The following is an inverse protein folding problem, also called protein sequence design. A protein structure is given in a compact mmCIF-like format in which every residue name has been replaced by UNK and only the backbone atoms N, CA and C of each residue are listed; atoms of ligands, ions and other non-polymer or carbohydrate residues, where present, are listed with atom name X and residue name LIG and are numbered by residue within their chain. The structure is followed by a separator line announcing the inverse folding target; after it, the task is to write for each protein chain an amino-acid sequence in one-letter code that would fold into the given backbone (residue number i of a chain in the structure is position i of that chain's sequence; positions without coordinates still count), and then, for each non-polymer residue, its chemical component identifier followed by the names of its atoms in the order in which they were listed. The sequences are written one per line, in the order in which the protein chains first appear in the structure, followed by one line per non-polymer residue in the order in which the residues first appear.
data_IF_992822626774
#
_entry.id   IF_992822626774
#
_cell.length_a   1.000
_cell.length_b   1.000
_cell.length_c   1.000
_cell.angle_alpha   90.00
_cell.angle_beta   90.00
_cell.angle_gamma   90.00
#
_symmetry.space_group_name_H-M   'P 1'
#
loop_
_entity.id
_entity.type
_entity.pdbx_description
1 polymer ?
#
# COMPACT_ATOMS: atom_id res chain seq x y z
N UNK A 1 -10.26 -8.98 12.85
CA UNK A 1 -10.92 -8.40 11.52
C UNK A 1 -11.83 -8.06 10.86
N UNK A 2 -12.84 -7.68 10.90
CA UNK A 2 -13.95 -7.51 10.03
C UNK A 2 -14.01 -7.51 8.72
N UNK A 3 -15.27 -8.32 7.79
CA UNK A 3 -14.71 -7.76 6.58
C UNK A 3 -14.49 -6.61 6.26
N UNK A 4 -15.57 -5.58 6.57
CA UNK A 4 -15.74 -4.23 6.64
C UNK A 4 -13.71 -3.50 6.79
N UNK A 5 -13.69 -4.02 7.96
CA UNK A 5 -12.31 -3.36 8.66
C UNK A 5 -11.23 -3.65 7.73
N UNK A 6 -11.24 -4.86 6.91
CA UNK A 6 -10.38 -5.38 5.86
C UNK A 6 -10.13 -4.41 4.60
N UNK A 7 -11.39 -4.35 4.46
CA UNK A 7 -12.26 -3.44 2.97
C UNK A 7 -11.23 -1.66 3.63
N UNK A 8 -11.73 -1.27 4.19
CA UNK A 8 -11.35 -0.17 5.19
C UNK A 8 -9.88 -0.04 4.83
N UNK A 9 -9.13 -0.92 5.53
CA UNK A 9 -7.53 -1.04 5.85
C UNK A 9 -7.47 -1.06 4.34
N UNK A 10 -7.40 -2.10 2.98
CA UNK A 10 -7.23 -2.16 1.60
C UNK A 10 -7.30 -0.77 0.98
N UNK A 11 -8.67 0.09 1.22
CA UNK A 11 -8.76 1.38 0.32
C UNK A 11 -7.43 2.25 1.60
N UNK A 12 -7.51 2.52 2.73
CA UNK A 12 -6.45 3.50 3.19
C UNK A 12 -4.84 3.30 2.48
N UNK A 13 -4.82 1.76 2.67
CA UNK A 13 -3.11 1.18 1.90
C UNK A 13 -3.09 1.50 0.18
N UNK A 14 -4.20 1.36 -0.41
CA UNK A 14 -4.32 1.92 -1.48
C UNK A 14 -4.34 3.51 -1.87
N UNK A 15 -5.02 4.23 -0.73
CA UNK A 15 -4.91 5.44 -0.78
C UNK A 15 -3.07 5.95 -0.87
N UNK A 16 -2.53 5.45 0.58
CA UNK A 16 -1.06 5.99 0.77
C UNK A 16 -0.39 5.53 -0.26
N UNK A 17 -0.46 3.82 -0.69
CA UNK A 17 0.58 3.57 -1.96
C UNK A 17 0.47 4.94 -3.18
N UNK A 18 -0.64 5.39 -3.56
CA UNK A 18 -0.64 6.50 -4.70
C UNK A 18 -0.20 7.57 -4.08
N UNK A 19 -0.35 8.16 -3.08
CA UNK A 19 0.33 9.29 -2.38
C UNK A 19 1.52 9.11 -2.41
N UNK A 20 2.56 8.20 -1.90
CA UNK A 20 4.16 7.84 -1.91
C UNK A 20 4.70 7.72 -3.17
N UNK A 21 3.80 6.87 -4.15
CA UNK A 21 4.21 6.97 -5.71
C UNK A 21 4.50 8.24 -6.24
N UNK A 22 3.41 8.57 -5.81
CA UNK A 22 3.58 10.55 -6.49
C UNK A 22 4.61 11.20 -5.79
N UNK A 23 4.77 11.09 -4.64
CA UNK A 23 6.18 11.62 -4.00
C UNK A 23 7.48 11.10 -4.39
N UNK A 24 7.25 9.74 -4.71
CA UNK A 24 8.77 9.02 -5.43
C UNK A 24 9.46 9.51 -6.93
N UNK A 25 7.79 9.85 -7.37
CA UNK A 25 7.98 10.20 -9.10
C UNK A 25 8.63 11.83 -8.58
N UNK A 26 8.14 12.21 -7.90
CA UNK A 26 9.05 14.08 -7.85
C UNK A 26 10.46 13.94 -7.10
N UNK A 27 10.32 13.11 -6.25
CA UNK A 27 12.20 12.92 -5.63
C UNK A 27 13.28 12.30 -6.96
N UNK A 28 12.73 11.48 -7.87
CA UNK A 28 13.23 10.89 -8.74
C UNK A 28 13.68 12.24 -9.99
N UNK A 29 12.51 13.22 -10.10
CA UNK A 29 12.55 14.21 -10.98
C UNK A 29 13.53 15.37 -10.75
N UNK A 30 13.73 15.04 -9.28
CA UNK A 30 15.19 16.27 -8.71
C UNK A 30 16.45 15.64 -8.40
N UNK A 31 16.20 14.32 -8.66
CA UNK A 31 17.64 13.15 -9.04
C UNK A 31 18.15 12.80 -7.52
N UNK A 32 16.94 12.58 -6.49
CA UNK A 32 17.45 12.12 -5.30
C UNK A 32 17.34 10.57 -5.04
N UNK A 33 18.17 9.69 -4.52
CA UNK A 33 17.82 8.35 -4.20
C UNK A 33 16.16 8.21 -3.77
N UNK A 34 15.77 6.90 -4.55
CA UNK A 34 14.18 6.42 -3.94
C UNK A 34 14.35 5.34 -3.29
N UNK A 35 15.50 4.65 -3.16
CA UNK A 35 15.46 3.36 -2.63
C UNK A 35 14.36 3.28 -1.04
N UNK A 36 14.51 4.27 -0.44
CA UNK A 36 13.50 4.04 1.18
C UNK A 36 12.25 4.02 0.56
N UNK A 37 12.13 4.91 0.10
CA UNK A 37 10.65 4.89 -1.27
C UNK A 37 10.08 3.92 -1.45
N UNK A 38 10.84 3.27 -2.33
CA UNK A 38 10.30 1.92 -2.91
C UNK A 38 10.20 0.79 -1.70
N UNK A 39 11.16 0.53 -0.60
CA UNK A 39 10.88 -0.38 0.79
C UNK A 39 9.82 -0.10 1.36
N UNK A 40 9.14 1.45 1.37
CA UNK A 40 7.71 1.70 1.79
C UNK A 40 6.53 0.86 0.69
N UNK A 41 6.51 1.59 -0.52
CA UNK A 41 5.71 1.00 -1.32
C UNK A 41 5.59 -0.64 -1.39
N UNK A 42 7.12 -1.35 -1.29
CA UNK A 42 6.83 -3.28 -1.41
C UNK A 42 6.57 -3.19 -0.10
N UNK A 43 6.45 -2.85 0.97
CA UNK A 43 5.79 -3.32 2.40
C UNK A 43 4.34 -2.74 2.29
N UNK A 44 3.74 -1.70 1.34
CA UNK A 44 2.15 -1.39 1.59
C UNK A 44 1.48 -2.40 0.97
N UNK A 45 2.55 -3.30 -0.46
CA UNK A 45 2.04 -4.35 -1.08
C UNK A 45 1.97 -5.53 -0.37
N UNK A 46 2.95 -5.77 0.29
CA UNK A 46 2.81 -7.13 1.20
C UNK A 46 1.51 -6.59 1.66
N UNK A 47 1.59 -6.04 2.92
CA UNK A 47 -0.03 -5.88 3.72
C UNK A 47 -1.10 -5.85 2.83
N UNK A 48 -1.30 -5.24 1.57
CA UNK A 48 -2.34 -5.57 0.80
C UNK A 48 -2.53 -6.69 -0.02
N UNK A 49 -1.39 -7.17 0.39
CA UNK A 49 -1.55 -8.70 -0.16
C UNK A 49 -2.51 -9.68 1.19
N UNK A 50 -1.77 -9.41 2.06
CA UNK A 50 -2.26 -9.93 3.29
C UNK A 50 -3.74 -10.03 3.63
N UNK A 51 -4.07 -8.71 3.55
CA UNK A 51 -5.17 -8.28 3.87
C UNK A 51 -6.26 -8.43 2.85
N UNK A 52 -6.03 -8.78 1.38
CA UNK A 52 -6.38 -9.44 0.17
C UNK A 52 -7.01 -11.31 0.65
N UNK A 53 -5.96 -11.97 1.43
CA UNK A 53 -5.84 -12.79 1.62
C UNK A 53 -6.79 -13.16 2.85
N UNK A 54 -6.91 -12.32 4.12
CA UNK A 54 -7.43 -12.60 4.79
C UNK A 54 -8.98 -12.26 4.40
N UNK A 55 -9.22 -11.62 3.39
CA UNK A 55 -10.91 -11.46 2.64
C UNK A 55 -11.26 -12.46 2.27
N UNK A 56 -11.14 -12.72 1.48
CA UNK A 56 -11.06 -14.43 0.99
C UNK A 56 -11.04 -14.85 1.71
N UNK A 57 -10.83 -15.46 3.14
CA UNK A 57 -11.20 -16.33 3.94
C UNK A 57 -12.13 -15.94 4.86
N UNK A 58 -12.91 -14.41 5.09
CA UNK A 58 -14.02 -14.25 5.28
C UNK A 58 -15.14 -14.83 4.67
N UNK A 59 -15.65 -15.75 5.64
CA UNK A 59 -17.17 -16.17 4.91
C UNK A 59 -18.06 -14.48 4.03
N UNK A 60 -19.15 -15.14 3.13
CA UNK A 60 -19.87 -14.08 3.12
C UNK A 60 -21.09 -13.54 3.79
#
# INVERSE_FOLDING_TARGET
MTKAELENKIATLKMDYIRIQGDMEKLESVGRNVEATERVLIQIEEELKECNQQLAKCPS
#
